data_IF_930058637178
#
_entry.id   IF_930058637178
#
_cell.length_a   1.000
_cell.length_b   1.000
_cell.length_c   1.000
_cell.angle_alpha   90.00
_cell.angle_beta   90.00
_cell.angle_gamma   90.00
#
_symmetry.space_group_name_H-M   'P 1'
#
loop_
_entity.id
_entity.type
_entity.pdbx_description
1 polymer ?
#
# COMPACT_ATOMS: atom_id res chain seq x y z
N UNK A 1 11.73 -26.01 6.75
CA UNK A 1 10.94 -24.91 7.75
C UNK A 1 9.53 -24.65 7.24
N UNK A 2 8.84 -25.10 8.09
CA UNK A 2 7.72 -24.67 7.52
C UNK A 2 7.42 -23.12 7.52
N UNK A 3 7.58 -22.67 6.74
CA UNK A 3 6.84 -21.12 6.76
C UNK A 3 5.44 -20.82 7.11
N UNK A 4 5.54 -20.87 8.45
CA UNK A 4 3.87 -20.11 9.10
C UNK A 4 3.01 -19.74 8.55
N UNK A 5 2.07 -19.64 7.98
CA UNK A 5 1.36 -19.40 6.55
C UNK A 5 0.72 -18.07 7.18
N UNK A 6 1.36 -16.58 7.57
CA UNK A 6 0.63 -15.74 8.06
C UNK A 6 -0.76 -15.60 7.56
N UNK A 7 -1.91 -15.71 8.64
CA UNK A 7 -3.28 -15.65 8.23
C UNK A 7 -3.69 -14.35 8.55
N UNK A 8 -4.04 -13.90 7.13
CA UNK A 8 -4.46 -12.34 7.14
C UNK A 8 -5.99 -12.21 6.84
N UNK A 9 -6.40 -13.79 7.37
CA UNK A 9 -8.23 -13.57 7.24
C UNK A 9 -8.48 -12.59 8.21
N UNK A 10 -7.70 -12.24 9.61
CA UNK A 10 -8.11 -11.88 11.13
C UNK A 10 -7.96 -10.11 10.48
N UNK A 11 -7.07 -9.93 10.10
CA UNK A 11 -6.42 -8.80 9.63
C UNK A 11 -7.66 -7.87 8.51
N UNK A 12 -8.23 -8.83 7.88
CA UNK A 12 -8.92 -8.69 6.34
C UNK A 12 -10.57 -8.14 7.21
N UNK A 13 -10.81 -9.08 8.09
CA UNK A 13 -12.26 -8.63 8.77
C UNK A 13 -11.85 -7.63 9.74
N UNK A 14 -10.77 -7.30 10.36
CA UNK A 14 -10.43 -6.02 11.48
C UNK A 14 -10.81 -5.01 10.25
N UNK A 15 -9.94 -5.18 9.02
CA UNK A 15 -9.93 -3.52 8.48
C UNK A 15 -11.60 -3.30 7.59
N UNK A 16 -12.25 -4.54 7.55
CA UNK A 16 -13.71 -4.92 7.05
C UNK A 16 -14.75 -3.95 8.49
N UNK A 17 -14.94 -4.61 9.33
CA UNK A 17 -14.83 -3.91 10.65
C UNK A 17 -14.84 -2.60 10.76
N UNK A 18 -13.75 -1.91 10.41
CA UNK A 18 -13.56 -0.51 11.01
C UNK A 18 -13.99 0.21 9.84
N UNK A 19 -13.55 -0.07 8.25
CA UNK A 19 -14.64 0.77 7.70
C UNK A 19 -15.79 0.57 7.59
N UNK A 20 -16.55 -0.27 7.80
CA UNK A 20 -18.12 -0.08 7.84
C UNK A 20 -18.57 0.32 8.89
N UNK A 21 -17.79 0.62 10.31
CA UNK A 21 -18.54 0.98 11.21
C UNK A 21 -17.99 2.27 11.36
N UNK A 22 -16.47 3.23 10.56
CA UNK A 22 -17.06 4.37 10.31
C UNK A 22 -17.68 4.76 9.05
N UNK A 23 -18.07 4.11 8.16
CA UNK A 23 -19.49 4.48 7.30
C UNK A 23 -20.66 4.60 8.00
N UNK A 24 -20.99 3.36 8.56
CA UNK A 24 -22.14 2.99 9.07
C UNK A 24 -22.38 4.63 10.29
N UNK A 25 -20.93 5.32 10.98
CA UNK A 25 -21.26 6.16 11.62
C UNK A 25 -21.76 7.32 10.77
N UNK A 26 -21.56 7.56 9.85
CA UNK A 26 -21.60 8.91 8.54
C UNK A 26 -23.15 8.81 7.97
N UNK A 27 -23.09 7.31 7.83
CA UNK A 27 -24.91 7.26 7.19
C UNK A 27 -25.87 7.16 8.20
N UNK A 28 -25.95 6.63 9.11
CA UNK A 28 -26.88 6.75 10.48
C UNK A 28 -26.74 8.02 10.87
N UNK A 29 -25.82 9.02 10.88
CA UNK A 29 -26.41 11.02 10.72
C UNK A 29 -26.53 11.48 9.80
N UNK A 30 -26.82 10.94 8.20
CA UNK A 30 -27.58 11.79 7.31
C UNK A 30 -28.71 10.75 7.15
N UNK A 31 -29.18 9.68 7.49
CA UNK A 31 -30.34 9.09 7.24
C UNK A 31 -30.69 7.97 8.66
N UNK A 32 -31.32 8.01 9.37
CA UNK A 32 -31.24 7.70 10.90
C UNK A 32 -31.71 6.22 10.55
N UNK A 33 -32.75 6.10 9.84
CA UNK A 33 -33.82 4.62 9.23
C UNK A 33 -32.73 4.03 8.18
N UNK A 34 -31.37 4.20 7.74
CA UNK A 34 -30.56 3.50 7.16
C UNK A 34 -30.04 1.94 7.74
N UNK A 35 -30.12 2.09 8.80
CA UNK A 35 -29.71 1.07 9.86
C UNK A 35 -29.53 -0.28 8.63
N UNK A 36 -28.32 -1.02 8.66
CA UNK A 36 -27.91 -2.11 8.35
C UNK A 36 -27.34 -3.06 9.51
N UNK A 37 -27.33 -4.34 10.01
CA UNK A 37 -27.03 -4.87 10.16
C UNK A 37 -25.51 -6.00 10.11
N UNK A 38 -24.20 -5.55 10.58
CA UNK A 38 -23.13 -6.03 10.06
C UNK A 38 -23.23 -7.31 9.86
N UNK A 39 -22.87 -7.89 8.70
CA UNK A 39 -23.12 -9.27 8.11
C UNK A 39 -21.56 -9.42 7.48
N UNK A 40 -20.61 -10.00 8.58
CA UNK A 40 -19.25 -9.62 7.74
C UNK A 40 -18.97 -10.75 6.38
N UNK A 41 -19.71 -11.87 6.05
CA UNK A 41 -19.93 -12.77 5.13
C UNK A 41 -20.19 -11.99 3.71
N UNK A 42 -21.15 -11.19 4.07
CA UNK A 42 -21.46 -9.86 2.85
C UNK A 42 -20.07 -9.10 2.49
N UNK A 43 -19.70 -8.62 3.76
CA UNK A 43 -18.66 -7.43 3.46
C UNK A 43 -17.50 -8.42 2.78
N UNK A 44 -16.97 -9.32 3.08
CA UNK A 44 -15.86 -10.11 2.54
C UNK A 44 -16.51 -10.48 1.10
N UNK A 45 -17.75 -10.50 0.73
CA UNK A 45 -18.15 -10.94 -0.62
C UNK A 45 -18.16 -9.31 -1.38
N UNK A 46 -18.40 -8.37 -1.10
CA UNK A 46 -18.46 -7.17 -1.24
C UNK A 46 -17.53 -7.02 -2.00
N UNK A 47 -17.28 -5.56 -2.58
CA UNK A 47 -16.11 -4.92 -3.65
C UNK A 47 -14.69 -4.74 -2.59
N UNK A 48 -14.43 -4.44 -1.55
CA UNK A 48 -13.37 -4.32 -0.09
C UNK A 48 -12.95 -5.35 -0.15
N UNK A 49 -14.04 -6.14 0.47
CA UNK A 49 -13.67 -7.62 0.68
C UNK A 49 -12.82 -8.88 -0.25
N UNK A 50 -13.34 -8.38 -1.13
CA UNK A 50 -12.61 -9.47 -2.16
C UNK A 50 -11.04 -8.79 -2.92
N UNK A 51 -11.38 -7.06 -2.54
CA UNK A 51 -9.61 -5.96 -2.93
C UNK A 51 -8.68 -6.79 -2.31
N UNK A 52 -9.35 -6.82 -0.67
CA UNK A 52 -8.13 -7.27 0.50
C UNK A 52 -8.11 -8.51 0.51
N UNK A 53 -8.85 -9.39 -0.17
CA UNK A 53 -8.87 -10.79 0.25
C UNK A 53 -7.44 -11.20 -0.86
N UNK A 54 -7.53 -10.34 -2.29
CA UNK A 54 -7.19 -10.71 -3.36
C UNK A 54 -5.30 -10.06 -3.10
N UNK A 55 -5.43 -8.91 -1.90
CA UNK A 55 -4.15 -8.49 -0.98
C UNK A 55 -3.54 -9.36 -0.61
N UNK A 56 -4.14 -10.05 0.48
CA UNK A 56 -3.98 -11.11 1.61
C UNK A 56 -2.81 -11.91 0.60
N UNK A 57 -3.90 -12.58 -0.53
CA UNK A 57 -3.36 -13.92 -1.03
C UNK A 57 -2.03 -13.48 -1.90
N UNK A 58 -1.65 -12.23 -2.54
CA UNK A 58 -0.49 -11.52 -2.98
C UNK A 58 0.73 -11.51 -2.22
N UNK A 59 0.18 -11.07 -0.90
CA UNK A 59 1.02 -10.98 0.45
C UNK A 59 1.48 -12.20 0.87
N UNK A 60 0.49 -13.19 1.03
CA UNK A 60 1.14 -15.11 1.09
C UNK A 60 1.67 -15.51 0.09
N UNK A 61 2.11 -14.90 -1.29
CA UNK A 61 2.66 -15.42 -2.53
C UNK A 61 2.01 -16.01 -2.79
N UNK A 62 0.63 -16.49 -3.04
CA UNK A 62 -0.17 -17.66 -3.22
C UNK A 62 -0.83 -17.09 -4.44
N UNK A 63 -0.46 -16.39 -4.82
CA UNK A 63 -0.57 -15.77 -6.49
C UNK A 63 -0.19 -14.39 -6.89
N UNK A 64 -0.33 -14.46 -8.22
CA UNK A 64 0.55 -13.06 -9.26
C UNK A 64 -0.09 -12.64 -10.06
N UNK A 65 -0.49 -10.94 -9.70
CA UNK A 65 -0.87 -10.05 -10.71
C UNK A 65 -0.80 -8.98 -11.24
N UNK A 66 -0.59 -8.43 -12.01
CA UNK A 66 -0.33 -7.39 -12.77
C UNK A 66 0.35 -5.90 -11.75
N UNK A 67 1.33 -5.70 -11.87
CA UNK A 67 1.88 -4.83 -10.98
C UNK A 67 1.03 -3.79 -10.86
N UNK A 68 0.27 -2.83 -11.88
CA UNK A 68 -0.55 -1.64 -12.01
C UNK A 68 -1.75 -2.07 -11.68
N UNK A 69 -2.58 -3.52 -11.67
CA UNK A 69 -3.58 -3.87 -11.16
C UNK A 69 -3.34 -3.86 -9.66
N UNK A 70 -2.45 -4.40 -8.87
CA UNK A 70 -2.35 -4.44 -7.72
C UNK A 70 -2.17 -3.29 -7.08
N UNK A 71 -1.13 -1.83 -7.76
CA UNK A 71 -1.56 -0.71 -6.94
C UNK A 71 -2.82 0.09 -7.43
N UNK A 72 -3.56 -0.05 -8.31
CA UNK A 72 -4.71 0.68 -8.17
C UNK A 72 -5.88 0.33 -6.83
N UNK A 73 -5.46 -1.56 -6.40
CA UNK A 73 -6.58 -2.12 -5.90
C UNK A 73 -5.64 -1.49 -4.31
N UNK A 74 -4.37 -1.26 -4.17
CA UNK A 74 -3.94 -0.68 -2.89
C UNK A 74 -4.51 0.65 -2.87
N UNK A 75 -4.35 1.55 -4.00
CA UNK A 75 -4.78 3.32 -4.07
C UNK A 75 -6.53 3.44 -3.42
N UNK A 76 -7.29 2.20 -3.89
CA UNK A 76 -8.80 1.85 -3.63
C UNK A 76 -9.22 1.80 -2.22
N UNK A 77 -7.97 0.86 -1.51
CA UNK A 77 -8.47 0.64 -0.82
C UNK A 77 -7.66 1.75 0.65
N UNK A 78 -6.34 2.42 0.17
CA UNK A 78 -6.07 3.56 1.13
C UNK A 78 -7.19 5.10 0.83
N UNK A 79 -7.70 5.33 -0.58
CA UNK A 79 -8.35 6.11 -0.39
C UNK A 79 -9.96 6.23 0.10
N UNK A 80 -10.50 4.76 0.47
CA UNK A 80 -11.50 4.66 1.46
C UNK A 80 -11.12 4.51 2.83
N UNK A 81 -9.93 4.88 3.62
CA UNK A 81 -9.33 4.80 4.77
C UNK A 81 -8.91 6.29 4.69
N UNK A 82 -8.24 6.82 3.95
CA UNK A 82 -8.02 7.98 4.63
C UNK A 82 -8.68 9.27 3.59
N UNK A 83 -8.90 9.54 2.44
CA UNK A 83 -9.84 10.13 1.89
C UNK A 83 -10.40 10.98 2.49
N UNK A 84 -10.35 12.43 2.74
CA UNK A 84 -11.15 13.24 3.19
C UNK A 84 -12.32 13.93 2.55
N UNK A 85 -13.76 13.91 2.44
CA UNK A 85 -14.06 14.73 1.83
C UNK A 85 -13.66 15.82 1.73
N UNK A 86 -13.70 16.72 0.39
CA UNK A 86 -13.64 17.90 -0.52
C UNK A 86 -11.68 18.16 -0.07
N UNK A 87 -10.62 16.68 0.08
CA UNK A 87 -9.51 17.26 -0.25
C UNK A 87 -8.86 16.58 -1.74
N UNK A 88 -8.17 16.97 -2.13
CA UNK A 88 -7.10 16.90 -3.70
C UNK A 88 -6.30 15.63 -3.73
N UNK A 89 -6.27 15.22 -2.51
CA UNK A 89 -5.68 14.25 -2.33
C UNK A 89 -5.46 13.72 -0.40
N UNK A 90 -5.07 12.65 -0.46
CA UNK A 90 -4.93 11.85 1.10
C UNK A 90 -3.41 11.63 1.19
N UNK A 91 -3.15 11.34 2.49
CA UNK A 91 -1.99 11.29 3.42
C UNK A 91 -2.15 9.58 4.08
N UNK A 92 -1.15 8.86 3.98
CA UNK A 92 -1.07 7.50 4.57
C UNK A 92 -0.18 7.99 6.41
N UNK A 93 -0.97 7.72 7.48
CA UNK A 93 0.20 8.10 8.75
C UNK A 93 1.22 6.73 8.25
N UNK A 94 2.83 7.16 9.05
CA UNK A 94 3.59 6.34 9.10
C UNK A 94 3.01 5.20 9.63
N UNK A 95 2.61 5.61 11.00
CA UNK A 95 2.13 4.40 12.19
C UNK A 95 1.26 3.20 11.24
N UNK A 96 0.57 3.96 10.04
CA UNK A 96 -0.70 3.22 9.29
C UNK A 96 0.27 1.53 8.93
N UNK A 97 1.40 2.09 8.02
CA UNK A 97 2.19 0.94 7.79
C UNK A 97 2.75 -0.04 8.83
N UNK A 98 2.69 0.42 10.24
CA UNK A 98 3.35 -0.69 11.20
C UNK A 98 2.03 -1.41 11.99
N UNK A 99 0.97 -0.95 10.98
CA UNK A 99 -0.30 -2.04 11.82
C UNK A 99 -0.29 -3.59 11.15
N UNK A 100 -0.66 -4.95 11.04
CA UNK A 100 -0.67 -5.70 10.20
C UNK A 100 -1.72 -5.38 9.17
N UNK A 101 -2.56 -4.93 8.73
CA UNK A 101 -3.35 -4.17 7.55
C UNK A 101 -2.24 -3.76 6.58
N UNK A 102 -1.23 -2.78 6.89
CA UNK A 102 -0.48 -1.54 6.39
C UNK A 102 0.88 -3.06 6.44
N UNK A 103 1.29 -3.80 6.97
CA UNK A 103 2.01 -4.87 6.69
C UNK A 103 1.75 -5.90 5.82
N UNK A 104 0.45 -6.19 5.26
CA UNK A 104 -0.32 -7.19 4.32
C UNK A 104 -0.03 -6.30 3.33
N UNK A 105 -0.36 -5.00 3.28
CA UNK A 105 -0.51 -4.00 1.97
C UNK A 105 0.77 -4.20 1.17
N UNK A 106 1.72 -3.57 2.39
CA UNK A 106 3.17 -3.45 1.57
C UNK A 106 4.03 -4.52 1.19
N UNK A 107 3.41 -6.24 1.76
CA UNK A 107 3.77 -7.30 1.55
C UNK A 107 3.53 -7.47 -0.32
N UNK A 108 2.28 -7.34 -0.22
CA UNK A 108 1.66 -7.70 -1.19
C UNK A 108 1.94 -6.21 -2.48
N UNK A 109 2.42 -5.58 -2.27
CA UNK A 109 2.96 -4.53 -3.01
C UNK A 109 4.04 -5.02 -3.36
N UNK A 110 4.94 -5.16 -2.93
CA UNK A 110 6.64 -5.98 -2.99
C UNK A 110 6.30 -7.19 -3.64
N UNK A 111 5.24 -7.58 -3.52
CA UNK A 111 5.38 -9.07 -4.48
C UNK A 111 4.98 -8.65 -5.88
N UNK A 112 4.00 -7.38 -6.13
CA UNK A 112 3.79 -6.90 -7.29
C UNK A 112 4.86 -6.49 -8.00
N UNK A 113 6.04 -6.08 -7.41
CA UNK A 113 7.10 -5.96 -8.17
C UNK A 113 8.14 -7.03 -8.97
N UNK A 114 9.00 -6.94 -9.67
CA UNK A 114 9.85 -7.88 -10.30
C UNK A 114 10.95 -7.17 -9.42
N UNK A 115 12.30 -8.26 -9.11
CA UNK A 115 13.20 -7.65 -8.42
C UNK A 115 14.01 -6.79 -9.54
N UNK A 116 13.95 -6.62 -10.60
CA UNK A 116 14.78 -6.02 -11.79
C UNK A 116 13.74 -4.24 -11.98
N UNK A 117 13.06 -4.32 -11.03
CA UNK A 117 12.13 -2.96 -10.82
C UNK A 117 12.30 -2.24 -9.74
N UNK A 118 13.50 -3.14 -9.06
CA UNK A 118 13.54 -2.51 -7.33
C UNK A 118 15.26 -1.94 -7.22
N UNK A 119 15.49 -1.17 -6.26
CA UNK A 119 16.70 -0.68 -6.04
C UNK A 119 16.98 -0.62 -4.70
N UNK A 120 17.87 -1.38 -4.13
CA UNK A 120 18.03 -0.76 -2.89
C UNK A 120 18.80 0.50 -2.25
N UNK A 121 18.11 1.43 -1.42
CA UNK A 121 18.54 2.88 -1.35
C UNK A 121 19.54 3.28 -1.08
N UNK A 122 20.86 2.30 -1.00
CA UNK A 122 22.34 2.02 -0.97
C UNK A 122 22.87 2.47 -2.58
N UNK A 123 21.77 1.18 -3.51
CA UNK A 123 22.56 1.84 -4.97
C UNK A 123 22.00 2.53 -5.37
N UNK A 124 20.47 3.29 -5.19
CA UNK A 124 19.87 4.45 -5.61
C UNK A 124 20.17 5.58 -5.30
N UNK A 125 20.94 5.75 -3.90
CA UNK A 125 21.94 6.88 -3.62
C UNK A 125 23.48 7.11 -3.89
N UNK A 126 23.85 5.64 -4.49
CA UNK A 126 25.16 5.77 -5.49
C UNK A 126 24.87 6.35 -6.98
N UNK A 127 23.82 5.69 -7.43
CA UNK A 127 23.76 6.05 -8.72
C UNK A 127 22.91 7.75 -8.96
N UNK A 128 22.75 8.13 -8.12
CA UNK A 128 21.68 9.39 -8.01
C UNK A 128 23.06 10.70 -7.43
N UNK A 129 24.09 10.03 -7.02
CA UNK A 129 25.38 10.91 -6.52
C UNK A 129 24.68 11.54 -5.05
N UNK A 130 23.86 11.24 -4.43
CA UNK A 130 23.47 11.22 -3.41
C UNK A 130 23.65 10.82 -2.33
N UNK A 131 23.21 11.40 -1.14
CA UNK A 131 23.10 10.43 0.54
C UNK A 131 22.45 10.11 0.59
N UNK A 132 22.21 9.04 1.71
CA UNK A 132 21.07 8.17 1.77
C UNK A 132 19.77 8.79 2.45
N UNK A 133 20.22 10.14 2.90
CA UNK A 133 19.34 10.73 4.14
C UNK A 133 18.45 11.33 2.78
N UNK A 134 19.35 12.09 1.59
CA UNK A 134 18.79 12.67 0.84
C UNK A 134 17.21 11.43 0.22
N UNK A 135 17.89 9.79 -0.35
CA UNK A 135 16.86 9.33 -0.48
C UNK A 135 15.67 9.25 0.35
N UNK A 136 15.89 9.50 1.61
CA UNK A 136 14.80 9.22 2.57
C UNK A 136 13.97 10.30 2.43
N UNK A 137 14.63 11.33 2.34
CA UNK A 137 13.81 12.92 2.56
C UNK A 137 12.58 12.60 1.17
N UNK A 138 13.45 12.28 -0.71
CA UNK A 138 12.69 12.35 -1.25
C UNK A 138 11.67 11.11 -1.26
N UNK A 139 11.96 9.82 -0.65
CA UNK A 139 10.95 8.84 -0.54
C UNK A 139 9.19 9.49 0.19
N UNK A 140 10.02 10.19 1.21
CA UNK A 140 9.23 11.35 1.89
C UNK A 140 8.21 12.33 1.10
N UNK A 141 8.66 13.25 0.20
CA UNK A 141 8.52 14.18 -0.47
C UNK A 141 7.47 13.32 -1.59
N UNK A 142 7.10 11.82 -1.73
CA UNK A 142 7.05 11.54 -2.85
C UNK A 142 7.85 11.46 -4.32
N UNK A 143 9.02 12.06 -4.50
CA UNK A 143 9.79 11.71 -5.46
C UNK A 143 10.09 10.20 -6.23
N UNK A 144 10.66 9.45 -5.23
CA UNK A 144 10.55 8.29 -5.26
C UNK A 144 9.55 7.31 -4.48
N UNK A 145 8.89 6.02 -5.39
CA UNK A 145 8.07 5.54 -5.39
C UNK A 145 9.18 4.57 -4.28
N UNK A 146 8.85 3.79 -2.91
CA UNK A 146 9.20 2.58 -2.60
C UNK A 146 8.53 1.50 -1.98
N UNK A 147 8.76 0.37 -2.02
CA UNK A 147 8.53 -0.47 -1.38
C UNK A 147 9.01 -1.15 0.03
N UNK A 148 8.45 -2.06 1.15
CA UNK A 148 9.34 -2.59 2.05
C UNK A 148 9.01 -4.41 2.13
N UNK A 149 10.24 -5.32 2.18
CA UNK A 149 10.05 -6.18 2.04
C UNK A 149 9.78 -6.48 3.72
N UNK A 150 8.30 -6.78 4.18
CA UNK A 150 8.27 -7.43 5.39
C UNK A 150 9.49 -8.48 5.76
N UNK A 151 9.46 -9.43 5.06
CA UNK A 151 10.17 -10.71 5.58
C UNK A 151 11.69 -10.24 6.25
N UNK A 152 12.47 -9.30 5.10
CA UNK A 152 13.92 -8.76 5.47
C UNK A 152 13.73 -7.91 6.46
N UNK A 153 12.67 -7.07 6.35
CA UNK A 153 12.15 -5.54 6.89
C UNK A 153 13.55 -4.37 5.93
N UNK A 154 13.63 -5.00 4.61
CA UNK A 154 14.15 -4.07 3.93
C UNK A 154 13.50 -3.11 3.08
N UNK A 155 13.66 -1.80 2.98
CA UNK A 155 13.12 -0.86 2.21
C UNK A 155 13.83 -0.76 0.75
N UNK A 156 13.21 -0.96 -0.23
CA UNK A 156 13.70 -0.48 -1.53
C UNK A 156 13.11 0.63 -2.72
N UNK A 157 13.81 1.23 -3.50
CA UNK A 157 12.90 2.03 -4.43
C UNK A 157 12.29 2.15 -5.46
N UNK A 158 11.75 1.89 -6.13
CA UNK A 158 11.45 2.04 -7.19
C UNK A 158 12.58 2.93 -8.15
N UNK A 159 12.92 0.94 -9.38
CA UNK A 159 13.94 1.84 -10.43
C UNK A 159 13.62 2.48 -10.90
N UNK A 160 12.01 3.05 -11.85
CA UNK A 160 12.22 3.76 -12.61
C UNK A 160 11.85 5.33 -12.14
N UNK A 161 11.61 5.37 -11.05
CA UNK A 161 11.49 6.67 -10.70
C UNK A 161 13.00 7.05 -10.67
N UNK A 162 14.12 6.33 -10.34
CA UNK A 162 15.51 6.77 -10.25
C UNK A 162 16.27 6.91 -11.44
N UNK A 163 15.25 6.44 -12.54
CA UNK A 163 16.04 6.84 -13.83
C UNK A 163 15.12 7.94 -14.35
N UNK A 164 13.81 8.28 -13.99
CA UNK A 164 13.65 9.55 -14.37
C UNK A 164 14.14 10.60 -13.79
N UNK A 165 14.64 10.52 -12.58
CA UNK A 165 15.53 11.87 -11.38
C UNK A 165 16.83 12.09 -12.43
N UNK A 166 17.29 10.84 -13.12
CA UNK A 166 18.39 10.81 -13.75
C UNK A 166 18.33 11.83 -14.85
N UNK A 167 17.35 11.33 -15.74
CA UNK A 167 16.97 11.90 -16.68
C UNK A 167 17.12 13.41 -16.85
N UNK A 168 16.50 13.67 -15.86
CA UNK A 168 15.89 15.25 -15.42
C UNK A 168 17.19 16.20 -14.79
N UNK A 169 18.23 15.63 -14.08
CA UNK A 169 19.49 16.25 -13.39
C UNK A 169 20.03 16.40 -15.22
N UNK A 170 20.29 15.63 -16.16
CA UNK A 170 21.12 15.55 -17.55
C UNK A 170 20.92 17.18 -18.34
N UNK A 171 19.14 16.59 -18.54
CA UNK A 171 19.07 17.47 -19.28
C UNK A 171 19.15 18.98 -18.72
N UNK A 172 19.01 19.57 -17.14
CA UNK A 172 19.34 20.67 -16.62
C UNK A 172 20.69 20.97 -16.74
N UNK A 173 22.01 20.15 -17.23
CA UNK A 173 23.05 20.81 -17.21
C UNK A 173 23.37 20.99 -19.64
N UNK A 174 22.33 20.77 -19.89
CA UNK A 174 22.37 21.42 -21.40
C UNK A 174 21.82 22.85 -21.49
#
# INVERSE_FOLDING_TARGET
>A
MEVERIDFQTTVDEALKIVYSHHHRLVTRLFPDAERPLNIEALRAGPLGRDLGRLAALARGEMREARDTVLERIDSVLQLLFWPPMADDYTVPRSFWETDLGRMISMAKFRAYEPSELVSIGNAAQRLGVTRPTIYRWMDEKHLGYVRDEMSGRTFVVQQDVETLLQEAGDSLM
#
